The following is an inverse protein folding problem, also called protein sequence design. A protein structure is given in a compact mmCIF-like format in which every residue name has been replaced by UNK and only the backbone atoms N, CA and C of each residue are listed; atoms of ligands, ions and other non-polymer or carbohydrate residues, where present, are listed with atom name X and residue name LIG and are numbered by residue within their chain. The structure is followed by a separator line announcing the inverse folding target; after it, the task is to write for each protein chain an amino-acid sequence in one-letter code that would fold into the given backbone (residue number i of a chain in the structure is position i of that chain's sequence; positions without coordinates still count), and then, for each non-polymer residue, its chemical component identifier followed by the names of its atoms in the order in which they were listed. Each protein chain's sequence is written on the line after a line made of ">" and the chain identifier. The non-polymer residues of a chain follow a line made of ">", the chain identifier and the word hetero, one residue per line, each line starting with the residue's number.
data_IF_306627070158
#
_entry.id   IF_306627070158
#
_cell.length_a   1.000
_cell.length_b   1.000
_cell.length_c   1.000
_cell.angle_alpha   90.00
_cell.angle_beta   90.00
_cell.angle_gamma   90.00
#
_symmetry.space_group_name_H-M   'P 1'
#
loop_
_entity.id
_entity.type
_entity.pdbx_description
1 polymer ?
#
# COMPACT_ATOMS: atom_id res chain seq x y z
N UNK A 1 9.14 -5.33 1.44
CA UNK A 1 7.60 -4.60 1.97
C UNK A 1 6.78 -3.66 1.05
N UNK A 2 6.37 -3.50 0.70
CA UNK A 2 5.05 -2.91 -0.70
C UNK A 2 4.58 -1.67 -0.11
N UNK A 3 3.29 -1.03 -0.27
CA UNK A 3 2.71 -0.30 0.13
C UNK A 3 1.36 -0.32 -0.73
N UNK A 4 -0.15 0.45 -0.28
CA UNK A 4 -0.79 0.52 -1.18
C UNK A 4 -0.37 1.36 -2.15
N UNK A 5 0.30 2.39 -2.64
CA UNK A 5 0.74 2.66 -4.04
C UNK A 5 1.62 1.57 -4.48
N UNK A 6 1.97 0.16 -4.46
CA UNK A 6 1.86 -0.91 -5.09
C UNK A 6 1.00 -1.29 -5.82
N UNK A 7 -0.23 -1.04 -5.78
CA UNK A 7 -1.19 -1.28 -7.28
C UNK A 7 -2.33 0.06 -6.99
N UNK A 8 -1.84 1.67 -6.58
CA UNK A 8 -2.67 2.46 -6.06
C UNK A 8 -1.28 3.40 -7.21
N UNK A 9 -2.19 4.02 -8.09
CA UNK A 9 -0.63 5.34 -8.11
C UNK A 9 -1.22 6.26 -7.48
N UNK A 10 -0.59 7.91 -6.76
CA UNK A 10 -0.67 8.43 -6.16
C UNK A 10 0.12 9.47 -7.01
N UNK A 11 -1.06 11.05 -7.09
CA UNK A 11 -0.01 12.02 -7.55
C UNK A 11 1.34 12.12 -6.62
N UNK A 12 2.27 13.33 -7.04
CA UNK A 12 3.28 13.50 -6.75
C UNK A 12 4.37 12.22 -5.81
N UNK A 13 4.29 11.05 -6.39
CA UNK A 13 4.99 10.16 -5.92
C UNK A 13 5.09 8.91 -6.98
N UNK A 14 5.33 9.54 -7.93
CA UNK A 14 5.38 8.64 -9.16
C UNK A 14 6.89 7.57 -9.36
N UNK A 15 7.96 8.09 -8.98
CA UNK A 15 8.80 7.25 -8.28
C UNK A 15 8.93 6.27 -7.10
N UNK A 16 8.13 6.73 -6.01
CA UNK A 16 7.90 6.17 -5.16
C UNK A 16 6.76 5.17 -5.55
N UNK A 17 5.72 5.08 -6.54
CA UNK A 17 4.69 4.59 -6.52
C UNK A 17 5.34 3.04 -7.35
N UNK A 18 6.38 3.76 -8.72
CA UNK A 18 7.44 2.83 -9.11
C UNK A 18 8.09 1.81 -8.51
N UNK A 19 8.51 2.51 -7.55
CA UNK A 19 9.68 1.29 -6.70
C UNK A 19 8.47 0.33 -6.03
N UNK A 20 7.28 0.58 -5.54
CA UNK A 20 6.46 -0.17 -4.72
C UNK A 20 5.85 -1.19 -5.65
N UNK A 21 5.53 -0.85 -6.92
CA UNK A 21 5.31 -1.81 -7.93
C UNK A 21 6.33 -2.80 -8.59
N UNK A 22 7.09 -2.67 -8.37
CA UNK A 22 8.57 -3.39 -8.74
C UNK A 22 8.72 -4.22 -7.75
N UNK A 23 8.57 -3.85 -6.21
CA UNK A 23 8.76 -4.73 -5.65
C UNK A 23 7.79 -5.77 -4.89
N UNK A 24 6.02 -5.25 -5.90
CA UNK A 24 5.10 -6.68 -5.47
C UNK A 24 5.42 -7.35 -7.07
N UNK A 25 5.68 -7.34 -7.86
CA UNK A 25 6.55 -7.76 -8.87
C UNK A 25 7.32 -9.17 -8.95
N UNK A 26 8.47 -8.54 -8.20
CA UNK A 26 9.61 -9.16 -7.51
C UNK A 26 9.33 -10.28 -6.65
N UNK A 27 8.62 -9.85 -5.34
CA UNK A 27 8.07 -10.90 -5.18
C UNK A 27 7.07 -12.08 -5.62
N UNK A 28 6.22 -11.60 -6.35
CA UNK A 28 5.09 -12.68 -7.26
C UNK A 28 5.89 -13.67 -7.91
N UNK A 29 7.15 -12.91 -8.18
CA UNK A 29 7.94 -13.59 -9.23
C UNK A 29 8.73 -14.81 -8.42
N UNK A 30 9.85 -14.09 -7.77
CA UNK A 30 10.21 -15.22 -6.33
C UNK A 30 9.31 -16.19 -5.99
N UNK A 31 8.12 -15.76 -5.38
CA UNK A 31 7.75 -16.92 -4.96
C UNK A 31 7.07 -17.89 -5.76
N UNK A 32 6.59 -17.58 -7.21
CA UNK A 32 6.91 -18.76 -8.13
C UNK A 32 7.85 -19.37 -8.09
N UNK A 33 9.09 -18.95 -8.26
CA UNK A 33 9.82 -19.28 -8.19
C UNK A 33 10.54 -20.47 -7.18
N UNK A 34 10.21 -20.23 -6.06
CA UNK A 34 10.47 -21.46 -4.95
C UNK A 34 9.77 -22.39 -5.29
N UNK A 35 8.22 -22.05 -5.86
CA UNK A 35 7.20 -23.33 -5.77
C UNK A 35 7.75 -24.06 -7.08
N UNK A 36 8.20 -23.29 -7.99
CA UNK A 36 8.81 -24.20 -9.39
C UNK A 36 9.86 -25.13 -8.99
N UNK A 37 10.76 -24.91 -7.73
CA UNK A 37 12.23 -25.33 -7.57
C UNK A 37 11.56 -26.52 -6.05
N UNK A 38 10.68 -26.35 -5.85
CA UNK A 38 9.88 -27.19 -4.39
C UNK A 38 10.20 -26.96 -3.22
N UNK A 39 11.24 -25.37 -3.15
CA UNK A 39 11.64 -25.46 -2.35
C UNK A 39 10.63 -24.32 -1.02
N UNK A 40 10.47 -25.56 -0.13
CA UNK A 40 9.59 -24.59 0.63
C UNK A 40 9.88 -24.33 2.07
N UNK A 41 11.36 -24.44 2.12
CA UNK A 41 11.86 -24.04 3.20
C UNK A 41 11.86 -22.02 3.73
N UNK A 42 11.84 -21.29 3.05
CA UNK A 42 11.43 -20.14 2.69
C UNK A 42 9.89 -19.75 2.23
N UNK A 43 10.07 -18.66 3.24
CA UNK A 43 8.54 -18.12 2.95
C UNK A 43 8.70 -16.90 3.16
N UNK A 44 7.78 -15.96 1.63
CA UNK A 44 7.82 -15.05 1.82
C UNK A 44 6.52 -14.15 1.93
N UNK A 45 6.37 -13.06 2.61
CA UNK A 45 5.30 -11.94 3.00
C UNK A 45 5.43 -10.81 2.66
N UNK A 46 4.29 -10.56 1.23
CA UNK A 46 4.21 -8.70 1.17
C UNK A 46 3.05 -7.87 1.96
N UNK A 47 3.50 -7.27 2.34
CA UNK A 47 2.75 -6.63 3.27
C UNK A 47 2.23 -5.01 2.24
N UNK A 48 1.11 -4.73 2.12
CA UNK A 48 0.74 -3.35 1.65
C UNK A 48 -0.49 -2.28 2.29
N UNK A 49 0.88 -1.98 3.54
CA UNK A 49 0.47 -0.39 4.37
C UNK A 49 -0.56 1.00 3.36
N UNK A 50 -1.56 1.33 3.96
CA UNK A 50 -1.97 2.54 3.58
C UNK A 50 -0.94 3.77 4.04
N UNK A 51 -1.12 5.16 4.57
CA UNK A 51 -0.62 6.42 5.06
C UNK A 51 -0.50 5.72 6.44
N UNK A 52 0.83 5.97 7.12
CA UNK A 52 1.28 5.60 8.22
C UNK A 52 1.73 6.64 9.30
N UNK A 53 1.60 7.16 10.03
CA UNK A 53 1.42 7.81 11.15
C UNK A 53 2.95 7.74 11.45
N UNK A 54 3.79 8.02 10.47
CA UNK A 54 5.49 7.86 10.92
C UNK A 54 6.09 9.42 10.84
N UNK A 55 5.26 10.59 10.37
CA UNK A 55 5.86 11.64 10.04
C UNK A 55 6.60 11.33 8.58
N UNK A 56 6.48 10.74 7.79
CA UNK A 56 6.69 10.36 6.49
C UNK A 56 5.55 11.56 5.78
N UNK A 57 4.35 10.79 5.72
CA UNK A 57 3.20 11.09 5.11
C UNK A 57 2.58 12.53 6.05
N UNK A 58 3.26 13.27 6.58
CA UNK A 58 2.86 14.20 7.76
C UNK A 58 2.21 15.37 6.21
N UNK A 59 0.82 15.70 7.06
CA UNK A 59 -0.12 16.94 6.06
C UNK A 59 -0.57 16.41 4.61
N UNK A 60 -1.12 14.88 4.39
CA UNK A 60 -1.30 14.23 3.29
C UNK A 60 -2.60 14.31 3.79
N UNK A 61 -3.75 14.69 2.69
CA UNK A 61 -5.26 15.06 2.51
C UNK A 61 -5.82 13.66 2.32
N UNK A 62 -6.40 12.98 3.48
CA UNK A 62 -7.26 11.85 3.25
C UNK A 62 -8.49 12.18 3.14
N UNK A 63 -9.03 12.03 1.80
CA UNK A 63 -10.41 12.26 1.11
C UNK A 63 -11.54 11.71 2.38
N UNK A 64 -11.60 10.49 2.51
CA UNK A 64 -12.35 9.43 3.52
C UNK A 64 -11.92 9.06 4.16
N UNK A 65 -11.36 10.13 5.84
CA UNK A 65 -10.54 9.41 6.98
C UNK A 65 -11.52 8.34 7.46
N UNK A 66 -12.60 8.73 7.24
CA UNK A 66 -13.98 7.72 8.92
C UNK A 66 -13.52 6.21 7.86
N UNK A 67 -13.52 6.40 6.79
CA UNK A 67 -13.40 4.80 6.40
C UNK A 67 -12.02 4.06 5.73
N UNK A 68 -11.12 5.30 5.58
CA UNK A 68 -9.31 5.18 5.25
C UNK A 68 -8.81 5.85 6.33
N UNK A 69 -8.80 5.64 7.55
CA UNK A 69 -8.02 6.20 8.38
C UNK A 69 -6.20 5.82 8.34
N UNK A 70 -5.54 7.25 8.83
CA UNK A 70 -4.25 6.82 9.01
C UNK A 70 -3.77 6.04 10.00
N UNK A 71 -2.54 5.03 9.87
CA UNK A 71 -2.25 3.60 10.32
C UNK A 71 -1.05 3.99 11.01
N UNK A 72 -1.40 3.37 12.47
CA UNK A 72 -0.29 3.63 13.73
C UNK A 72 0.78 2.73 13.60
N UNK A 73 2.11 3.32 13.77
CA UNK A 73 3.10 2.26 12.99
C UNK A 73 3.13 0.98 14.08
N UNK A 74 2.59 1.07 15.61
CA UNK A 74 2.95 -0.03 16.00
C UNK A 74 2.17 -0.99 15.68
N UNK A 75 0.72 -0.36 15.01
CA UNK A 75 -0.31 -1.68 14.64
C UNK A 75 0.22 -2.15 13.54
N UNK A 76 0.47 -1.54 12.28
CA UNK A 76 1.41 -2.11 11.14
C UNK A 76 2.14 -3.11 11.44
N UNK A 77 3.61 -2.64 12.41
CA UNK A 77 4.59 -3.94 12.89
C UNK A 77 3.70 -4.82 13.30
N UNK A 78 2.69 -4.81 14.43
CA UNK A 78 2.18 -5.90 14.99
C UNK A 78 1.47 -7.10 14.01
N UNK A 79 1.11 -6.30 12.97
CA UNK A 79 0.48 -7.08 11.50
C UNK A 79 1.61 -7.87 11.41
N UNK A 80 2.83 -6.93 10.83
CA UNK A 80 3.52 -7.79 9.87
C UNK A 80 4.25 -8.66 10.79
N UNK A 81 4.70 -8.59 12.37
CA UNK A 81 5.05 -9.35 12.70
C UNK A 81 4.34 -10.84 12.76
N UNK A 82 2.92 -11.04 12.99
CA UNK A 82 2.00 -11.98 12.39
C UNK A 82 1.80 -12.15 11.60
N UNK A 83 1.60 -11.85 10.39
CA UNK A 83 1.90 -12.25 9.19
C UNK A 83 3.26 -13.07 8.96
N UNK A 84 4.26 -12.34 9.26
CA UNK A 84 5.59 -13.58 8.97
C UNK A 84 5.85 -14.68 9.65
N UNK A 85 4.99 -14.65 11.24
CA UNK A 85 4.93 -15.70 12.17
C UNK A 85 3.68 -16.74 11.57
N UNK A 86 2.92 -16.46 11.06
CA UNK A 86 1.83 -17.22 9.90
C UNK A 86 1.76 -17.22 8.97
N UNK A 87 3.27 -17.18 8.25
CA UNK A 87 3.40 -17.13 7.14
C UNK A 87 2.14 -16.94 5.43
N UNK A 88 2.10 -15.20 5.99
CA UNK A 88 0.59 -15.37 5.35
C UNK A 88 1.54 -14.61 4.59
N UNK A 89 1.14 -14.98 2.87
CA UNK A 89 1.45 -14.18 2.01
C UNK A 89 1.68 -12.69 1.30
N UNK A 90 -0.45 -12.37 0.91
CA UNK A 90 -0.71 -11.45 1.23
C UNK A 90 -1.10 -10.54 2.24
N UNK A 91 -0.74 -9.35 2.64
CA UNK A 91 -1.59 -8.90 4.11
C UNK A 91 -1.91 -7.40 3.46
N UNK A 92 -2.72 -6.46 3.72
CA UNK A 92 -3.50 -5.74 3.57
C UNK A 92 -3.77 -4.64 4.74
N UNK A 93 -3.20 -3.45 5.03
CA UNK A 93 -4.03 -2.91 5.78
C UNK A 93 -4.23 -1.25 5.13
N UNK A 94 -5.49 -0.95 6.08
CA UNK A 94 -6.39 -1.19 6.90
C UNK A 94 -7.20 -2.92 6.16
N UNK A 95 -6.48 -3.99 6.57
CA UNK A 95 -7.43 -5.54 6.10
C UNK A 95 -7.61 -5.04 4.82
N UNK A 96 -9.35 -6.15 5.06
CA UNK A 96 -10.16 -6.37 2.97
C UNK A 96 -10.30 -5.41 2.51
N UNK A 97 -10.62 -4.18 2.92
CA UNK A 97 -11.12 -2.78 2.69
C UNK A 97 -9.93 -2.11 1.60
N UNK A 98 -8.71 -2.68 2.07
CA UNK A 98 -7.49 -1.85 0.62
C UNK A 98 -7.36 -2.98 -0.01
N UNK A 99 -7.90 -4.49 -0.01
CA UNK A 99 -7.85 -4.94 -1.16
C UNK A 99 -9.13 -5.28 -2.02
N UNK A 100 -10.17 -4.76 -0.92
CA UNK A 100 -11.36 -4.17 -2.29
C UNK A 100 -11.57 -2.96 -3.21
N UNK A 101 -10.60 -2.41 -2.73
CA UNK A 101 -10.11 -1.37 -3.87
C UNK A 101 -9.62 -1.59 -4.75
N UNK A 102 -8.13 -2.68 -4.62
CA UNK A 102 -7.24 -3.23 -5.86
C UNK A 102 -8.47 -3.67 -6.96
N UNK A 103 -9.46 -4.60 -6.34
CA UNK A 103 -10.13 -5.63 -7.48
C UNK A 103 -10.90 -4.35 -7.68
N UNK A 104 -11.36 -3.24 -6.95
CA UNK A 104 -12.64 -2.77 -7.72
C UNK A 104 -11.57 -1.67 -8.87
N UNK A 105 -10.16 -1.43 -8.52
CA UNK A 105 -9.65 -0.38 -9.78
C UNK A 105 -9.74 -1.19 -11.40
N UNK A 106 -9.49 -3.10 -11.07
CA UNK A 106 -8.97 -3.48 -11.74
C UNK A 106 -10.20 -4.07 -12.73
N UNK A 107 -11.32 -3.52 -12.59
CA UNK A 107 -12.92 -4.10 -13.14
C UNK A 107 -13.50 -2.17 -13.62
N UNK A 108 -13.12 -1.15 -12.88
CA UNK A 108 -13.82 -0.66 -13.43
C UNK A 108 -12.78 0.63 -14.65
N UNK A 109 -13.49 1.32 -15.38
CA UNK A 109 -12.90 2.03 -16.17
C UNK A 109 -12.11 2.90 -15.79
N UNK A 110 -11.16 3.21 -16.78
CA UNK A 110 -10.04 4.23 -16.83
C UNK A 110 -10.85 5.89 -15.99
N UNK A 111 -11.96 6.52 -16.98
CA UNK A 111 -12.48 7.52 -16.80
C UNK A 111 -13.50 7.79 -15.59
N UNK A 112 -14.32 6.42 -15.38
CA UNK A 112 -15.16 6.03 -14.21
C UNK A 112 -13.66 5.85 -13.11
N UNK A 113 -13.12 5.51 -13.02
CA UNK A 113 -11.90 5.58 -11.34
C UNK A 113 -11.13 7.16 -11.52
N UNK A 114 -10.94 7.81 -12.51
CA UNK A 114 -10.50 9.01 -12.98
C UNK A 114 -11.51 9.80 -12.05
N UNK A 115 -12.88 10.08 -12.35
CA UNK A 115 -13.91 10.63 -12.22
C UNK A 115 -14.61 10.35 -10.26
N UNK A 116 -13.94 9.29 -10.18
CA UNK A 116 -14.55 8.82 -8.40
C UNK A 116 -13.29 9.64 -7.70
N UNK A 117 -11.84 9.39 -8.29
CA UNK A 117 -10.54 10.16 -7.65
C UNK A 117 -10.66 11.40 -7.21
N UNK A 118 -11.50 12.00 -7.97
CA UNK A 118 -11.82 13.52 -8.09
C UNK A 118 -12.87 13.46 -7.01
N UNK A 119 -13.79 13.27 -7.21
CA UNK A 119 -14.42 12.85 -6.05
C UNK A 119 -14.06 12.82 -4.74
N UNK A 120 -13.82 11.87 -4.42
CA UNK A 120 -12.92 11.69 -3.10
C UNK A 120 -11.63 12.49 -2.71
N UNK A 121 -11.21 13.55 -3.60
CA UNK A 121 -10.37 14.38 -3.66
C UNK A 121 -8.68 13.60 -3.09
N UNK A 122 -9.04 12.36 -4.33
CA UNK A 122 -7.92 11.36 -4.25
C UNK A 122 -6.52 12.18 -4.90
N UNK A 123 -6.93 12.73 -6.10
CA UNK A 123 -5.92 13.95 -6.73
C UNK A 123 -5.37 15.14 -6.47
N UNK A 124 -5.55 15.22 -5.03
CA UNK A 124 -5.27 16.18 -4.14
C UNK A 124 -4.67 16.14 -2.95
N UNK A 125 -4.12 14.48 -2.90
CA UNK A 125 -4.17 14.14 -1.56
C UNK A 125 -2.52 14.79 -0.87
N UNK A 126 -1.82 15.11 -1.91
CA UNK A 126 -0.33 15.18 -1.85
C UNK A 126 0.02 16.64 -1.84
N UNK A 127 -1.27 17.57 -1.83
CA UNK A 127 -0.68 18.83 -2.12
C UNK A 127 -0.60 19.72 -1.19
N UNK A 128 -1.08 18.92 0.10
CA UNK A 128 -1.26 19.25 1.70
C UNK A 128 0.19 18.73 2.46
N UNK A 129 0.85 17.59 1.87
CA UNK A 129 2.09 17.50 1.79
C UNK A 129 3.08 18.31 2.70
N UNK A 130 3.69 17.80 3.73
CA UNK A 130 4.67 18.82 4.46
C UNK A 130 5.66 17.37 4.46
N UNK A 131 5.78 16.57 4.80
CA UNK A 131 6.77 15.22 4.89
C UNK A 131 7.31 15.65 6.64
N UNK A 132 8.42 14.68 6.68
CA UNK A 132 9.42 15.08 8.02
C UNK A 132 9.80 16.28 7.89
N UNK A 133 9.44 16.92 9.22
CA UNK A 133 10.78 18.17 9.95
C UNK A 133 11.68 18.13 9.37
N UNK A 134 12.61 18.73 8.88
CA UNK A 134 14.15 18.31 9.46
C UNK A 134 14.43 18.93 10.54
N UNK A 135 14.86 17.86 11.24
CA UNK A 135 15.55 18.60 12.77
C UNK A 135 16.92 19.08 12.25
N UNK A 136 16.61 20.71 12.73
CA UNK A 136 17.86 21.29 12.48
C UNK A 136 19.17 21.34 13.31
#
# INVERSE_FOLDING_TARGET
>A
MASAAGFVGVPDLADYCASKYAVCGLEEAMFYEMELYNNTGVQSTIIHPFFMNTGMFNGVSIGVPSIMPMLESHQVMKLCMESILTNQRYVYAPGGLLRALQIVKTIIPAEALTALHRFFGYDKQMLTYTGREKVA
#
